data_IF_664962489653
#
_entry.id   IF_664962489653
#
_cell.length_a   1.000
_cell.length_b   1.000
_cell.length_c   1.000
_cell.angle_alpha   90.00
_cell.angle_beta   90.00
_cell.angle_gamma   90.00
#
_symmetry.space_group_name_H-M   'P 1'
#
loop_
_entity.id
_entity.type
_entity.pdbx_description
1 polymer ?
#
# COMPACT_ATOMS: atom_id res chain seq x y z
N UNK A 1 -4.90 7.38 -54.47
CA UNK A 1 -5.75 7.96 -54.60
C UNK A 1 -6.11 8.70 -53.09
N UNK A 2 -5.83 10.03 -53.28
CA UNK A 2 -6.26 10.34 -51.08
C UNK A 2 -4.98 10.99 -50.95
N UNK A 3 -4.88 12.54 -50.83
CA UNK A 3 -4.45 13.45 -50.36
C UNK A 3 -3.38 13.40 -49.21
N UNK A 4 -2.33 14.47 -49.42
CA UNK A 4 -1.69 15.02 -48.27
C UNK A 4 -2.10 16.52 -48.41
N UNK A 5 -2.00 16.75 -47.07
CA UNK A 5 -2.45 18.39 -46.00
C UNK A 5 -1.26 18.84 -45.10
N UNK A 6 -0.33 19.81 -45.66
CA UNK A 6 0.33 20.43 -44.84
C UNK A 6 -0.54 22.01 -44.49
N UNK A 7 -0.79 22.35 -43.67
CA UNK A 7 -0.97 23.41 -43.05
C UNK A 7 -0.26 23.45 -41.46
N UNK A 8 0.74 24.94 -41.69
CA UNK A 8 1.37 25.57 -40.64
C UNK A 8 0.24 26.65 -40.19
N UNK A 9 -0.09 27.02 -39.03
CA UNK A 9 -0.57 28.05 -38.51
C UNK A 9 0.45 28.66 -37.27
N UNK A 10 1.42 29.93 -37.67
CA UNK A 10 1.99 30.35 -36.83
C UNK A 10 0.71 31.95 -36.80
N UNK A 11 0.72 31.92 -35.00
CA UNK A 11 -0.38 33.15 -34.63
C UNK A 11 -0.32 33.59 -33.82
N UNK A 12 0.34 34.55 -32.84
CA UNK A 12 0.11 35.25 -32.01
C UNK A 12 0.23 34.77 -30.29
N UNK A 13 1.68 34.65 -30.15
CA UNK A 13 2.21 35.18 -28.81
C UNK A 13 1.68 36.28 -28.42
N UNK A 14 0.55 36.59 -27.66
CA UNK A 14 -0.23 37.80 -27.19
C UNK A 14 0.87 38.34 -26.25
N UNK A 15 0.81 39.45 -26.47
CA UNK A 15 1.51 40.71 -26.26
C UNK A 15 1.53 40.90 -24.51
N UNK A 16 0.14 40.45 -23.57
CA UNK A 16 -0.14 40.13 -22.40
C UNK A 16 1.03 40.46 -21.26
N UNK A 17 1.88 39.65 -21.59
CA UNK A 17 2.59 39.00 -20.55
C UNK A 17 3.74 41.07 -20.17
N UNK A 18 3.60 41.71 -21.11
CA UNK A 18 3.98 43.03 -20.41
C UNK A 18 3.38 44.20 -19.25
N UNK A 19 2.00 43.63 -18.82
CA UNK A 19 1.17 44.71 -18.62
C UNK A 19 0.71 44.34 -16.80
N UNK A 20 1.38 43.19 -16.54
CA UNK A 20 1.49 42.96 -14.76
C UNK A 20 2.64 43.07 -13.74
N UNK A 21 3.60 43.81 -14.21
CA UNK A 21 4.61 44.35 -13.33
C UNK A 21 4.48 45.46 -12.71
N UNK A 22 3.17 46.49 -12.68
CA UNK A 22 2.93 47.82 -12.10
C UNK A 22 2.09 47.80 -10.87
N UNK A 23 1.99 46.69 -10.85
CA UNK A 23 0.64 46.75 -9.11
C UNK A 23 1.83 46.42 -8.10
N UNK A 24 3.17 46.31 -7.85
CA UNK A 24 4.09 46.19 -6.82
C UNK A 24 3.95 47.37 -5.75
N UNK A 25 3.02 48.72 -6.21
CA UNK A 25 2.88 49.47 -4.75
C UNK A 25 2.48 49.72 -3.87
N UNK A 26 2.20 49.84 -2.79
CA UNK A 26 1.55 49.86 -1.33
C UNK A 26 0.70 48.95 -0.75
N UNK A 27 1.74 48.43 -0.30
CA UNK A 27 1.26 47.65 1.15
C UNK A 27 2.21 48.50 2.07
N UNK A 28 1.79 49.21 2.59
CA UNK A 28 2.39 49.82 4.02
C UNK A 28 2.66 49.20 5.13
N UNK A 29 3.73 49.34 5.74
CA UNK A 29 3.72 48.03 7.30
C UNK A 29 2.59 48.03 8.06
N UNK A 30 2.31 46.66 8.52
CA UNK A 30 1.93 45.70 9.28
C UNK A 30 2.49 45.28 10.09
N UNK A 31 3.39 45.45 11.58
CA UNK A 31 3.88 44.63 12.58
C UNK A 31 3.63 43.23 12.42
N UNK A 32 4.54 42.41 12.01
CA UNK A 32 4.11 40.89 11.89
C UNK A 32 4.51 40.28 13.68
N UNK A 33 3.52 39.41 13.84
CA UNK A 33 3.29 39.18 15.12
C UNK A 33 5.20 38.20 15.17
N UNK A 34 5.52 37.87 15.99
CA UNK A 34 6.72 37.18 16.35
C UNK A 34 6.92 35.47 16.09
N UNK A 35 7.27 35.47 14.90
CA UNK A 35 7.00 33.95 14.54
C UNK A 35 8.02 33.17 15.04
N UNK A 36 6.97 32.58 16.46
CA UNK A 36 7.48 31.58 17.35
C UNK A 36 6.34 30.58 18.14
N UNK A 37 6.46 29.64 16.67
CA UNK A 37 5.77 28.59 16.80
C UNK A 37 6.23 27.83 15.52
N UNK A 38 6.47 26.46 16.08
CA UNK A 38 7.10 25.80 14.98
C UNK A 38 5.63 25.75 14.13
N UNK A 39 5.79 25.74 13.00
CA UNK A 39 4.47 25.06 12.17
C UNK A 39 4.70 23.78 12.05
N UNK A 40 4.39 23.01 12.37
CA UNK A 40 5.03 21.92 11.38
C UNK A 40 5.45 22.00 9.98
N UNK A 41 6.76 22.27 9.87
CA UNK A 41 7.45 22.89 8.66
C UNK A 41 6.98 21.12 7.82
N UNK A 42 6.12 21.12 6.79
CA UNK A 42 6.15 20.23 5.59
C UNK A 42 6.69 18.58 6.07
N UNK A 43 6.04 17.90 6.93
CA UNK A 43 6.04 16.62 6.95
C UNK A 43 5.37 16.58 5.72
N UNK A 44 5.87 15.93 4.69
CA UNK A 44 5.10 15.29 3.60
C UNK A 44 4.41 13.96 4.68
N UNK A 45 3.15 13.70 4.29
CA UNK A 45 2.55 12.42 4.34
C UNK A 45 2.90 11.85 3.85
N UNK A 46 4.05 11.18 5.07
CA UNK A 46 5.09 9.73 5.06
C UNK A 46 3.46 9.17 5.85
N UNK A 47 2.77 8.27 5.08
CA UNK A 47 1.95 7.19 5.51
C UNK A 47 2.57 6.32 6.40
N UNK A 48 2.09 6.54 7.41
CA UNK A 48 2.71 6.11 8.76
C UNK A 48 2.83 4.46 8.75
N UNK A 49 4.08 4.04 8.56
CA UNK A 49 4.22 2.41 8.31
C UNK A 49 3.47 1.76 9.85
N UNK A 50 2.81 0.62 9.58
CA UNK A 50 2.40 -0.20 10.20
C UNK A 50 3.27 -0.50 11.72
N UNK A 51 2.73 -0.53 12.76
CA UNK A 51 3.34 -1.22 14.26
C UNK A 51 4.27 -2.46 13.62
N UNK A 52 5.77 -2.06 14.17
CA UNK A 52 6.52 -3.12 14.24
C UNK A 52 6.74 -4.33 15.09
N UNK A 53 5.78 -3.92 16.37
CA UNK A 53 6.29 -4.72 17.31
C UNK A 53 6.44 -6.35 17.71
N UNK A 54 5.42 -6.81 16.46
CA UNK A 54 5.36 -8.06 16.16
C UNK A 54 6.16 -8.49 14.86
N UNK A 55 7.00 -7.89 14.44
CA UNK A 55 8.18 -8.30 13.34
C UNK A 55 8.97 -9.62 13.49
N UNK A 56 9.49 -9.80 14.78
CA UNK A 56 9.71 -11.14 15.31
C UNK A 56 8.84 -12.05 15.91
N UNK A 57 7.63 -12.19 15.48
CA UNK A 57 7.28 -13.37 16.08
C UNK A 57 7.11 -14.75 14.97
N UNK A 58 7.52 -15.69 15.44
CA UNK A 58 8.26 -16.48 14.70
C UNK A 58 7.17 -17.19 14.08
N UNK A 59 6.84 -17.36 12.47
CA UNK A 59 6.16 -17.77 11.49
C UNK A 59 6.74 -19.02 11.19
N UNK A 60 7.28 -19.68 11.41
CA UNK A 60 7.88 -21.13 11.04
C UNK A 60 7.20 -21.77 12.31
N UNK A 61 6.95 -21.07 13.89
CA UNK A 61 6.37 -22.38 14.50
C UNK A 61 5.05 -22.13 14.20
N UNK A 62 4.35 -20.96 13.94
CA UNK A 62 2.98 -20.74 13.68
C UNK A 62 2.10 -21.92 12.78
N UNK A 63 3.72 -21.45 11.42
CA UNK A 63 3.03 -22.38 10.13
C UNK A 63 3.45 -23.77 10.59
N UNK A 64 3.90 -24.32 11.28
CA UNK A 64 4.30 -25.68 11.63
C UNK A 64 3.44 -26.69 12.77
N UNK A 65 2.81 -25.92 13.31
CA UNK A 65 2.11 -25.79 14.44
C UNK A 65 0.57 -26.14 14.02
N UNK A 66 -0.29 -27.36 14.09
CA UNK A 66 -1.59 -26.95 13.68
C UNK A 66 -2.26 -26.31 14.64
N UNK A 67 -2.73 -27.12 15.59
CA UNK A 67 -3.25 -25.97 16.33
C UNK A 67 -3.02 -24.33 17.05
N UNK A 68 -2.22 -24.46 16.54
CA UNK A 68 -1.53 -22.37 16.31
C UNK A 68 -2.35 -21.35 15.60
N UNK A 69 -1.63 -22.36 13.77
CA UNK A 69 -2.15 -22.43 12.82
C UNK A 69 -3.88 -21.72 12.92
N UNK A 70 -4.88 -23.00 13.21
CA UNK A 70 -6.13 -22.79 13.36
C UNK A 70 -6.84 -21.72 13.50
N UNK A 71 -6.34 -21.30 15.17
CA UNK A 71 -6.19 -20.11 16.08
C UNK A 71 -6.16 -18.81 15.36
N UNK A 72 -4.67 -18.44 14.63
CA UNK A 72 -4.79 -17.34 13.66
C UNK A 72 -5.82 -17.39 12.25
N UNK A 73 -6.37 -18.51 11.44
CA UNK A 73 -7.26 -18.54 10.60
C UNK A 73 -8.21 -18.47 11.55
N UNK A 74 -8.82 -18.98 12.41
CA UNK A 74 -9.99 -18.60 13.39
C UNK A 74 -10.26 -16.97 13.79
N UNK A 75 -9.30 -16.09 14.27
CA UNK A 75 -9.30 -15.50 14.56
C UNK A 75 -9.58 -14.14 12.97
N UNK A 76 -8.79 -14.78 12.26
CA UNK A 76 -8.73 -13.72 10.84
C UNK A 76 -10.37 -14.12 10.31
N UNK A 77 -10.79 -15.42 10.34
CA UNK A 77 -12.56 -15.35 10.18
C UNK A 77 -13.36 -14.90 11.00
N UNK A 78 -13.18 -14.34 12.31
CA UNK A 78 -14.10 -13.73 13.56
C UNK A 78 -14.91 -15.13 14.25
N UNK A 79 -14.29 -16.14 14.05
CA UNK A 79 -14.62 -17.50 14.30
C UNK A 79 -14.45 -18.07 16.04
N UNK A 80 -13.29 -17.25 15.97
CA UNK A 80 -12.25 -17.53 17.15
C UNK A 80 -11.79 -16.14 17.93
N UNK A 81 -10.87 -16.53 19.37
CA UNK A 81 -9.92 -15.80 19.71
C UNK A 81 -9.15 -15.46 19.19
N UNK A 82 -8.25 -14.11 19.78
CA UNK A 82 -7.27 -13.57 18.34
C UNK A 82 -6.32 -12.88 19.89
N UNK A 83 -5.18 -13.72 19.61
CA UNK A 83 -3.84 -12.86 19.94
C UNK A 83 -3.70 -11.91 19.98
N UNK A 84 -3.11 -11.43 20.96
CA UNK A 84 -2.74 -9.62 20.55
C UNK A 84 -2.39 -9.27 19.03
N UNK A 85 -0.91 -10.14 18.57
CA UNK A 85 -0.29 -10.31 17.09
C UNK A 85 -1.33 -10.31 16.07
N UNK A 86 -2.48 -11.61 16.54
CA UNK A 86 -3.41 -12.34 15.43
C UNK A 86 -4.15 -10.97 14.93
N UNK A 87 -4.57 -10.07 16.02
CA UNK A 87 -5.79 -9.39 16.35
C UNK A 87 -5.05 -7.57 15.26
N UNK A 88 -3.95 -7.49 15.93
CA UNK A 88 -3.36 -6.15 14.93
C UNK A 88 -3.26 -6.89 13.74
N UNK A 89 -3.03 -8.23 13.33
CA UNK A 89 -2.62 -8.65 11.64
C UNK A 89 -4.54 -8.31 11.02
N UNK A 90 -5.55 -9.01 11.85
CA UNK A 90 -6.85 -8.44 11.39
C UNK A 90 -6.96 -6.91 11.18
N UNK A 91 -6.50 -6.48 11.76
CA UNK A 91 -6.96 -4.87 11.53
C UNK A 91 -6.52 -4.12 10.54
N UNK A 92 -4.94 -4.38 10.64
CA UNK A 92 -4.26 -3.79 9.63
C UNK A 92 -4.64 -4.82 7.73
N UNK A 93 -5.04 -5.79 7.95
CA UNK A 93 -5.27 -6.94 6.45
C UNK A 93 -5.96 -6.52 5.47
N UNK A 94 -6.91 -5.42 5.71
CA UNK A 94 -7.94 -5.18 4.73
C UNK A 94 -7.15 -3.79 4.08
N UNK A 95 -6.65 -2.70 5.10
CA UNK A 95 -5.90 -1.92 4.09
C UNK A 95 -4.73 -2.14 3.45
N UNK A 96 -3.90 -3.36 3.96
CA UNK A 96 -2.59 -3.61 3.64
C UNK A 96 -2.66 -4.35 1.67
N UNK A 97 -4.09 -5.22 2.14
CA UNK A 97 -4.61 -5.56 1.06
C UNK A 97 -5.22 -4.72 -0.58
N UNK A 98 -5.48 -3.30 0.44
CA UNK A 98 -6.13 -2.38 -0.81
C UNK A 98 -5.40 -1.60 -1.27
N UNK A 99 -4.15 -1.41 -0.03
CA UNK A 99 -2.60 -0.25 -1.12
C UNK A 99 -1.50 -1.34 -0.99
N UNK A 100 -1.45 -3.03 -1.31
CA UNK A 100 -0.42 -3.92 -1.81
C UNK A 100 0.39 -3.28 -0.99
N UNK A 101 0.30 -3.81 0.86
CA UNK A 101 1.00 -3.40 1.63
C UNK A 101 2.23 -2.51 1.90
N UNK A 102 1.19 -1.09 1.04
CA UNK A 102 2.85 0.07 1.15
C UNK A 102 3.35 0.29 2.24
N UNK A 103 2.21 0.45 3.21
CA UNK A 103 2.76 0.64 4.59
C UNK A 103 3.41 -0.86 5.45
N UNK A 104 3.48 -1.64 5.18
CA UNK A 104 4.47 -2.67 5.57
C UNK A 104 5.83 -2.63 5.73
N UNK A 105 6.36 -2.80 6.80
CA UNK A 105 7.64 -2.85 7.01
C UNK A 105 8.57 -4.25 5.96
N UNK A 106 9.69 -4.08 5.96
CA UNK A 106 10.58 -5.43 4.75
C UNK A 106 9.63 -6.57 5.62
N UNK A 107 9.68 -6.94 7.02
CA UNK A 107 10.01 -8.43 7.43
C UNK A 107 8.13 -8.84 7.39
N UNK A 108 7.05 -7.61 7.30
CA UNK A 108 5.91 -8.19 6.65
C UNK A 108 5.71 -8.49 5.97
N UNK A 109 6.25 -7.74 4.78
CA UNK A 109 6.24 -8.14 3.44
C UNK A 109 6.45 -9.57 3.32
N UNK A 110 7.49 -9.94 3.70
CA UNK A 110 8.53 -11.14 3.87
C UNK A 110 7.45 -12.27 4.33
N UNK A 111 7.24 -11.83 5.72
CA UNK A 111 6.29 -12.57 6.17
C UNK A 111 4.64 -13.16 5.57
N UNK A 112 4.26 -11.77 4.97
CA UNK A 112 2.96 -12.03 3.71
C UNK A 112 3.48 -13.41 2.59
N UNK A 113 4.51 -12.97 2.14
CA UNK A 113 4.71 -13.81 1.24
C UNK A 113 4.69 -14.88 1.31
N UNK A 114 5.68 -15.61 2.69
CA UNK A 114 5.75 -16.81 3.09
C UNK A 114 4.59 -17.40 3.62
N UNK A 115 3.45 -16.95 4.31
CA UNK A 115 2.19 -17.07 5.09
C UNK A 115 1.57 -17.37 3.46
N UNK A 116 1.30 -16.09 2.91
CA UNK A 116 0.59 -16.84 1.35
C UNK A 116 0.39 -18.02 0.80
N UNK A 117 2.09 -17.91 0.57
CA UNK A 117 2.85 -19.08 -0.41
C UNK A 117 2.04 -20.18 0.38
N UNK A 118 2.61 -20.21 1.63
CA UNK A 118 2.09 -21.65 2.70
C UNK A 118 0.73 -21.82 2.81
N UNK A 119 -0.31 -21.41 2.47
CA UNK A 119 -1.59 -21.62 2.83
C UNK A 119 -2.29 -21.73 1.20
N UNK A 120 -1.85 -21.26 0.17
CA UNK A 120 -1.98 -21.65 -1.30
C UNK A 120 -2.01 -22.38 -1.50
N UNK A 121 -0.56 -23.28 -1.13
CA UNK A 121 0.07 -24.52 -1.91
C UNK A 121 -0.66 -25.45 -0.22
N UNK A 122 -0.09 -25.39 0.59
CA UNK A 122 -0.62 -26.71 2.07
C UNK A 122 -2.26 -26.57 2.67
N UNK A 123 -2.69 -25.27 2.31
CA UNK A 123 -3.66 -25.41 3.14
C UNK A 123 -5.00 -24.63 2.23
N UNK A 124 -5.12 -24.73 1.18
CA UNK A 124 -6.46 -24.03 -0.08
C UNK A 124 -7.90 -23.63 0.20
N UNK A 125 -8.03 -25.13 1.57
CA UNK A 125 -9.49 -24.57 2.14
C UNK A 125 -9.87 -23.47 3.02
N UNK A 126 -8.70 -23.42 3.99
CA UNK A 126 -8.14 -21.99 4.58
C UNK A 126 -8.25 -20.94 3.87
N UNK A 127 -7.16 -20.84 2.93
CA UNK A 127 -6.97 -19.58 2.49
C UNK A 127 -8.02 -19.43 1.11
N UNK A 128 -9.11 -20.24 1.00
CA UNK A 128 -10.29 -19.85 0.00
C UNK A 128 -10.87 -19.18 1.42
N UNK A 129 -10.96 -19.54 2.40
CA UNK A 129 -12.04 -18.46 3.25
C UNK A 129 -11.55 -17.42 3.45
N UNK A 130 -10.61 -17.21 3.95
CA UNK A 130 -9.79 -15.74 3.96
C UNK A 130 -9.53 -15.12 3.21
N UNK A 131 -9.56 -16.05 1.54
CA UNK A 131 -9.67 -15.04 0.71
C UNK A 131 -11.46 -14.43 0.03
N UNK A 132 -12.15 -15.29 0.48
CA UNK A 132 -13.23 -14.49 0.36
C UNK A 132 -13.61 -13.05 1.38
N UNK A 133 -12.83 -13.06 2.32
CA UNK A 133 -12.81 -12.17 3.42
C UNK A 133 -11.99 -10.79 3.04
N UNK A 134 -11.03 -10.84 2.62
CA UNK A 134 -9.81 -9.96 2.16
C UNK A 134 -9.64 -9.12 1.24
N UNK A 135 -9.81 -10.53 0.02
CA UNK A 135 -8.69 -10.59 -1.08
C UNK A 135 -10.16 -10.96 -2.04
N UNK A 136 -11.34 -10.62 -2.59
CA UNK A 136 -12.43 -11.19 -2.87
C UNK A 136 -11.84 -11.52 -4.42
N UNK A 137 -11.23 -11.00 -5.14
CA UNK A 137 -10.74 -10.64 -6.69
C UNK A 137 -9.40 -11.76 -7.40
N UNK A 138 -8.87 -12.26 -5.75
CA UNK A 138 -8.36 -13.51 -5.82
C UNK A 138 -6.76 -12.73 -6.58
N UNK A 139 -6.07 -11.39 -6.04
CA UNK A 139 -5.41 -10.96 -6.52
C UNK A 139 -3.85 -11.31 -5.90
N UNK A 140 -3.68 -11.87 -4.91
CA UNK A 140 -2.59 -12.45 -4.12
C UNK A 140 -2.57 -13.99 -4.99
N UNK A 141 -3.76 -14.69 -4.97
CA UNK A 141 -3.15 -16.02 -5.36
C UNK A 141 -2.88 -15.95 -6.55
N UNK A 142 -3.50 -15.27 -7.79
CA UNK A 142 -2.82 -14.80 -9.44
C UNK A 142 -1.67 -14.37 -9.24
N UNK A 143 -1.02 -13.51 -9.14
CA UNK A 143 0.57 -13.06 -8.90
C UNK A 143 1.34 -14.23 -7.99
N UNK A 144 0.48 -15.10 -6.82
CA UNK A 144 1.45 -16.21 -6.73
C UNK A 144 1.71 -17.94 -7.86
N UNK A 145 0.98 -17.61 -8.77
CA UNK A 145 0.37 -18.86 -9.54
C UNK A 145 1.22 -18.39 -10.75
N UNK A 146 1.56 -16.49 -10.78
CA UNK A 146 2.38 -16.14 -12.10
C UNK A 146 3.77 -16.43 -11.45
N UNK A 147 4.01 -16.15 -10.25
CA UNK A 147 5.49 -16.02 -9.93
C UNK A 147 6.16 -17.84 -10.05
N UNK A 148 5.25 -19.18 -9.60
CA UNK A 148 5.28 -20.46 -9.82
C UNK A 148 5.28 -20.42 -10.76
N UNK A 149 4.72 -20.51 -12.05
CA UNK A 149 4.69 -20.34 -13.35
C UNK A 149 6.06 -20.14 -13.53
N UNK A 150 6.47 -19.30 -13.82
CA UNK A 150 7.62 -18.44 -14.36
C UNK A 150 9.47 -18.64 -13.45
N UNK A 151 9.01 -19.41 -12.40
CA UNK A 151 9.94 -20.19 -11.94
C UNK A 151 10.03 -21.57 -12.00
N UNK A 152 9.00 -21.87 -12.49
CA UNK A 152 9.14 -23.54 -13.07
C UNK A 152 9.55 -24.16 -14.33
N UNK A 153 9.49 -22.39 -15.10
CA UNK A 153 9.98 -22.34 -16.59
C UNK A 153 11.30 -21.90 -16.89
N UNK A 154 11.98 -21.29 -15.76
CA UNK A 154 13.43 -20.96 -15.85
C UNK A 154 13.77 -22.22 -15.33
N UNK A 155 14.81 -22.69 -16.55
CA UNK A 155 16.00 -24.48 -16.47
C UNK A 155 17.05 -24.50 -15.36
#
# INVERSE_FOLDING_TARGET
MGQPGFRRAIGHVSLVVALMCTTCFQVEGLPHPPATSPSPMMERMVEQAYDDKFDNVDLDEILNQERLLINYIKCLEGTGPCTPDAKMLKEILPDAIQTDCTKCTEKQRYGAEKVTRHLIDNRPTDWERLEKIYDPEGTYRIKYQEMKSKANEEP
#
